data_IF_828384177870
#
_entry.id   IF_828384177870
#
_cell.length_a   1.000
_cell.length_b   1.000
_cell.length_c   1.000
_cell.angle_alpha   90.00
_cell.angle_beta   90.00
_cell.angle_gamma   90.00
#
_symmetry.space_group_name_H-M   'P 1'
#
loop_
_entity.id
_entity.type
_entity.pdbx_description
1 polymer ?
#
# COMPACT_ATOMS: atom_id res chain seq x y z
N UNK A 1 -21.25 -3.85 -7.95
CA UNK A 1 -22.37 -4.24 -8.71
C UNK A 1 -22.10 -5.23 -9.72
N UNK A 2 -22.83 -5.76 -11.01
CA UNK A 2 -22.47 -6.73 -11.48
C UNK A 2 -22.74 -6.02 -13.26
N UNK A 3 -22.42 -6.01 -13.96
CA UNK A 3 -22.56 -5.97 -15.42
C UNK A 3 -22.90 -7.50 -16.37
N UNK A 4 -24.67 -7.13 -16.62
CA UNK A 4 -24.90 -7.97 -17.95
C UNK A 4 -23.87 -8.00 -18.83
N UNK A 5 -23.87 -9.14 -19.28
CA UNK A 5 -22.84 -9.75 -20.89
C UNK A 5 -23.94 -9.89 -22.04
N UNK A 6 -23.64 -9.73 -23.28
CA UNK A 6 -24.03 -9.79 -23.68
C UNK A 6 -23.68 -9.92 -25.49
N UNK A 7 -23.44 -11.14 -26.26
CA UNK A 7 -22.84 -11.54 -26.82
C UNK A 7 -21.31 -11.46 -27.28
N UNK A 8 -20.53 -9.96 -27.85
CA UNK A 8 -19.18 -9.57 -27.21
C UNK A 8 -18.71 -8.90 -26.31
N UNK A 9 -18.16 -8.69 -25.32
CA UNK A 9 -17.71 -7.65 -24.58
C UNK A 9 -16.39 -7.44 -24.13
N UNK A 10 -16.05 -6.04 -24.34
CA UNK A 10 -15.23 -5.29 -23.35
C UNK A 10 -15.60 -4.84 -22.28
N UNK A 11 -14.57 -5.02 -21.43
CA UNK A 11 -15.03 -4.88 -19.97
C UNK A 11 -14.15 -4.14 -19.40
N UNK A 12 -13.92 -3.12 -19.53
CA UNK A 12 -13.03 -2.48 -18.42
C UNK A 12 -13.10 -1.81 -16.67
N UNK A 13 -12.45 -1.60 -15.67
CA UNK A 13 -12.66 -1.21 -14.33
C UNK A 13 -12.94 0.50 -14.63
N UNK A 14 -13.45 1.11 -14.08
CA UNK A 14 -13.77 2.49 -14.06
C UNK A 14 -12.62 3.13 -13.45
N UNK A 15 -11.93 2.71 -12.48
CA UNK A 15 -10.68 3.20 -11.94
C UNK A 15 -9.17 3.25 -12.26
N UNK A 16 -9.32 2.14 -14.01
CA UNK A 16 -8.44 2.36 -15.20
C UNK A 16 -9.37 3.42 -15.55
N UNK A 17 -9.63 3.65 -15.98
CA UNK A 17 -10.38 4.92 -17.13
C UNK A 17 -10.30 6.77 -16.50
N UNK A 18 -10.23 6.71 -14.86
CA UNK A 18 -10.33 7.58 -14.81
C UNK A 18 -8.80 7.62 -14.63
N UNK A 19 -7.92 6.92 -14.51
CA UNK A 19 -6.46 7.24 -14.66
C UNK A 19 -6.11 7.30 -15.83
N UNK A 20 -6.37 6.54 -16.81
CA UNK A 20 -5.51 6.81 -18.34
C UNK A 20 -6.17 7.40 -19.02
N UNK A 21 -7.71 7.53 -19.57
CA UNK A 21 -8.43 8.19 -20.21
C UNK A 21 -8.65 9.59 -20.69
N UNK A 22 -8.49 10.29 -21.56
CA UNK A 22 -8.05 11.45 -22.05
C UNK A 22 -9.46 12.19 -21.57
N UNK A 23 -9.50 12.83 -20.14
CA UNK A 23 -10.81 13.39 -19.65
C UNK A 23 -11.25 12.53 -18.77
N UNK A 24 -10.93 11.49 -17.98
CA UNK A 24 -11.51 10.34 -16.74
C UNK A 24 -12.62 9.58 -17.64
N UNK A 25 -13.04 9.41 -16.37
CA UNK A 25 -14.81 8.32 -15.96
C UNK A 25 -15.24 9.47 -17.03
N UNK A 26 -15.87 10.56 -16.58
CA UNK A 26 -17.04 11.54 -16.83
C UNK A 26 -17.09 11.42 -18.57
N UNK A 27 -15.60 11.82 -19.30
CA UNK A 27 -15.25 11.96 -20.68
C UNK A 27 -15.84 10.81 -20.94
N UNK A 28 -15.45 9.61 -20.62
CA UNK A 28 -14.86 8.44 -21.05
C UNK A 28 -16.92 7.59 -21.59
N UNK A 29 -17.58 8.28 -20.29
CA UNK A 29 -19.14 7.47 -20.35
C UNK A 29 -19.46 8.95 -21.04
N UNK A 30 -19.29 10.18 -21.65
CA UNK A 30 -20.19 10.63 -22.41
C UNK A 30 -19.57 10.31 -24.04
N UNK A 31 -18.31 10.09 -24.22
CA UNK A 31 -18.02 9.07 -25.62
C UNK A 31 -18.35 8.14 -26.32
N UNK A 32 -18.31 7.00 -25.01
CA UNK A 32 -18.91 6.04 -25.45
C UNK A 32 -20.92 5.76 -24.94
N UNK A 33 -21.58 6.92 -24.66
CA UNK A 33 -22.49 6.68 -24.52
C UNK A 33 -23.20 5.97 -23.40
N UNK A 34 -22.83 5.67 -22.55
CA UNK A 34 -22.77 4.86 -21.40
C UNK A 34 -24.33 5.17 -20.68
N UNK A 35 -24.96 4.13 -20.59
CA UNK A 35 -26.26 4.45 -20.07
C UNK A 35 -27.17 5.39 -20.41
N UNK A 36 -27.15 5.36 -21.89
CA UNK A 36 -28.15 6.18 -23.03
C UNK A 36 -29.12 4.95 -23.41
N UNK A 37 -30.05 4.97 -23.57
CA UNK A 37 -31.25 3.89 -24.29
C UNK A 37 -30.90 3.50 -25.69
N UNK A 38 -30.43 2.36 -26.03
CA UNK A 38 -30.13 1.79 -26.91
C UNK A 38 -28.41 1.72 -26.91
N UNK A 39 -27.85 2.34 -26.32
CA UNK A 39 -26.23 2.15 -26.68
C UNK A 39 -26.07 0.59 -26.00
N UNK A 40 -24.77 0.37 -26.13
CA UNK A 40 -24.14 -0.83 -26.25
C UNK A 40 -23.16 -0.92 -24.78
N UNK A 41 -23.22 0.18 -24.64
CA UNK A 41 -22.43 0.44 -23.09
C UNK A 41 -23.20 0.83 -21.76
N UNK A 42 -22.85 0.03 -20.86
CA UNK A 42 -23.62 0.19 -19.50
C UNK A 42 -22.57 0.18 -18.56
N UNK A 43 -22.91 0.86 -16.88
CA UNK A 43 -21.84 0.50 -15.98
C UNK A 43 -22.24 -0.03 -15.01
N UNK A 44 -22.04 -0.72 -14.20
CA UNK A 44 -22.53 -0.65 -12.86
C UNK A 44 -21.55 0.30 -11.75
N UNK A 45 -21.12 1.11 -12.00
CA UNK A 45 -20.35 2.04 -11.37
C UNK A 45 -18.48 1.77 -11.27
N UNK A 46 -18.76 0.45 -11.05
CA UNK A 46 -16.96 -0.12 -10.86
C UNK A 46 -16.53 -1.14 -12.37
N UNK A 47 -17.30 -1.09 -13.17
CA UNK A 47 -16.90 -1.80 -14.54
C UNK A 47 -17.79 -0.86 -15.65
N UNK A 48 -16.89 -0.68 -16.19
CA UNK A 48 -17.63 -0.46 -18.17
C UNK A 48 -17.97 -1.69 -18.51
N UNK A 49 -19.22 -1.61 -19.50
CA UNK A 49 -18.88 -2.74 -20.72
C UNK A 49 -19.26 -2.49 -21.81
N UNK A 50 -18.14 -2.56 -22.88
CA UNK A 50 -18.87 -1.97 -23.92
C UNK A 50 -19.06 -3.28 -24.89
N UNK A 51 -20.60 -3.58 -25.67
CA UNK A 51 -20.60 -4.86 -26.64
C UNK A 51 -20.70 -4.41 -28.23
N UNK A 52 -20.77 -5.75 -28.39
CA UNK A 52 -20.32 -5.85 -29.75
C UNK A 52 -20.60 -6.70 -30.74
N UNK A 53 -21.39 -7.17 -31.71
CA UNK A 53 -21.84 -8.48 -32.61
C UNK A 53 -20.55 -8.70 -33.57
N UNK A 54 -19.90 -7.98 -33.60
CA UNK A 54 -18.92 -8.08 -34.49
C UNK A 54 -17.22 -8.19 -34.16
N UNK A 55 -16.72 -9.29 -34.25
CA UNK A 55 -15.29 -9.48 -33.54
C UNK A 55 -13.73 -8.98 -33.70
N UNK A 56 -13.64 -8.70 -35.27
CA UNK A 56 -13.23 -7.08 -35.75
C UNK A 56 -13.14 -6.09 -34.86
N UNK A 57 -14.98 -5.63 -34.77
CA UNK A 57 -15.01 -4.40 -33.68
C UNK A 57 -14.39 -4.71 -32.62
N UNK A 58 -14.26 -5.38 -31.98
CA UNK A 58 -13.93 -5.73 -30.75
C UNK A 58 -12.15 -5.84 -30.47
N UNK A 59 -11.91 -6.12 -31.75
CA UNK A 59 -9.92 -6.25 -32.03
C UNK A 59 -9.70 -4.95 -31.91
N UNK A 60 -10.31 -4.43 -33.16
CA UNK A 60 -10.15 -2.66 -32.94
C UNK A 60 -10.58 -1.68 -31.86
N UNK A 61 -11.41 -1.73 -31.25
CA UNK A 61 -11.71 -0.99 -29.84
C UNK A 61 -10.41 -1.94 -29.38
N UNK A 62 -10.25 -3.28 -28.77
CA UNK A 62 -8.70 -2.81 -28.03
C UNK A 62 -7.66 -2.35 -28.27
N UNK A 63 -7.55 -2.23 -29.93
CA UNK A 63 -6.30 -1.57 -30.23
C UNK A 63 -6.16 -0.11 -30.01
N UNK A 64 -7.38 0.49 -30.27
CA UNK A 64 -7.98 1.91 -29.66
C UNK A 64 -7.49 2.15 -28.04
N UNK A 65 -7.64 1.60 -27.48
CA UNK A 65 -7.75 1.34 -26.23
C UNK A 65 -6.04 1.71 -25.70
N UNK A 66 -5.79 0.65 -26.25
CA UNK A 66 -3.65 0.17 -26.39
C UNK A 66 -3.45 1.46 -26.41
N UNK A 67 -3.55 2.07 -27.58
CA UNK A 67 -2.94 3.31 -28.04
C UNK A 67 -3.45 4.57 -27.06
N UNK A 68 -4.12 4.67 -26.33
CA UNK A 68 -4.28 5.47 -25.01
C UNK A 68 -3.97 5.15 -24.18
N UNK A 69 -2.85 3.96 -23.92
CA UNK A 69 -2.03 3.72 -22.90
C UNK A 69 -2.52 2.40 -21.78
N UNK A 70 -3.49 2.12 -22.49
CA UNK A 70 -4.21 0.90 -21.78
C UNK A 70 -3.24 -0.76 -21.90
N UNK A 71 -3.25 -1.26 -21.18
CA UNK A 71 -2.47 -2.60 -21.67
C UNK A 71 -3.75 -4.42 -21.28
N UNK A 72 -3.79 -4.35 -23.10
CA UNK A 72 -4.31 -5.71 -22.79
C UNK A 72 -4.30 -7.28 -22.69
N UNK A 73 -4.24 -8.34 -23.43
CA UNK A 73 -3.63 -9.50 -23.20
C UNK A 73 -2.00 -9.83 -23.32
N UNK A 74 -1.42 -9.75 -22.22
CA UNK A 74 -0.05 -10.14 -21.79
C UNK A 74 0.15 -11.17 -21.23
N UNK A 75 2.03 -11.39 -21.12
CA UNK A 75 2.57 -12.54 -21.06
C UNK A 75 2.75 -13.72 -21.48
N UNK A 76 3.61 -14.74 -21.26
CA UNK A 76 4.05 -15.80 -22.47
C UNK A 76 3.77 -17.28 -21.56
N UNK A 77 3.01 -17.98 -21.95
CA UNK A 77 2.56 -19.33 -21.83
C UNK A 77 2.19 -19.12 -19.88
N UNK A 78 1.76 -19.94 -19.14
CA UNK A 78 1.14 -19.98 -18.01
C UNK A 78 0.66 -18.21 -17.25
N UNK A 79 1.58 -17.50 -17.75
CA UNK A 79 1.24 -15.94 -16.93
C UNK A 79 0.48 -15.21 -18.30
N UNK A 80 0.07 -15.67 -19.16
CA UNK A 80 -1.00 -15.01 -19.52
C UNK A 80 -2.38 -14.39 -19.17
N UNK A 81 -2.68 -12.61 -19.01
CA UNK A 81 -3.31 -12.46 -17.97
C UNK A 81 -3.63 -11.17 -19.00
N UNK A 82 -4.92 -10.62 -18.80
CA UNK A 82 -5.80 -9.71 -19.15
C UNK A 82 -5.63 -8.16 -17.83
N UNK A 83 -5.04 -7.03 -18.35
CA UNK A 83 -4.55 -6.26 -17.12
C UNK A 83 -5.41 -5.11 -17.10
N UNK A 84 -5.35 -4.16 -17.87
CA UNK A 84 -6.37 -3.08 -17.89
C UNK A 84 -8.35 -3.15 -18.44
N UNK A 85 -8.45 -3.98 -19.22
CA UNK A 85 -9.01 -4.09 -19.80
C UNK A 85 -9.19 -5.93 -20.32
N UNK A 86 -10.52 -6.50 -20.33
CA UNK A 86 -10.64 -7.62 -20.55
C UNK A 86 -11.71 -7.99 -21.87
N UNK A 87 -11.46 -8.73 -22.86
CA UNK A 87 -12.46 -9.29 -23.95
C UNK A 87 -12.94 -10.56 -23.73
N UNK A 88 -14.26 -10.63 -24.21
CA UNK A 88 -14.25 -12.20 -24.48
C UNK A 88 -15.77 -12.03 -25.08
N UNK A 89 -16.36 -13.57 -25.25
CA UNK A 89 -17.36 -13.50 -25.40
C UNK A 89 -18.54 -14.27 -24.64
N UNK A 90 -19.39 -15.27 -25.33
CA UNK A 90 -20.54 -15.87 -24.08
C UNK A 90 -19.55 -17.14 -23.38
N UNK A 91 -18.72 -17.17 -23.76
CA UNK A 91 -17.96 -18.26 -22.56
C UNK A 91 -17.32 -17.78 -21.36
N UNK A 92 -17.38 -16.33 -21.07
CA UNK A 92 -16.59 -15.71 -20.31
C UNK A 92 -15.40 -15.45 -20.13
N UNK A 93 -14.45 -14.78 -19.31
CA UNK A 93 -13.45 -13.84 -19.13
C UNK A 93 -11.85 -14.80 -18.71
N UNK A 94 -11.98 -15.91 -19.54
CA UNK A 94 -11.04 -16.58 -19.72
C UNK A 94 -9.36 -15.64 -19.41
N UNK A 95 -8.44 -16.05 -18.82
CA UNK A 95 -7.02 -15.09 -18.49
C UNK A 95 -7.24 -13.84 -17.69
N UNK A 96 -8.74 -13.75 -17.31
CA UNK A 96 -8.81 -12.83 -16.53
C UNK A 96 -9.05 -12.73 -15.01
N UNK A 97 -7.87 -12.38 -13.97
CA UNK A 97 -8.39 -12.91 -12.73
C UNK A 97 -8.65 -11.83 -11.67
N UNK A 98 -9.19 -10.70 -12.32
CA UNK A 98 -9.85 -9.36 -11.69
C UNK A 98 -11.29 -9.72 -11.98
N UNK A 99 -12.19 -10.39 -12.93
CA UNK A 99 -13.33 -10.66 -13.25
C UNK A 99 -13.87 -11.42 -12.49
N UNK A 100 -15.14 -11.82 -11.67
CA UNK A 100 -15.88 -12.76 -11.43
C UNK A 100 -16.70 -12.97 -12.26
N UNK A 101 -17.26 -14.15 -12.96
CA UNK A 101 -18.57 -14.36 -14.01
C UNK A 101 -19.27 -15.35 -13.23
N UNK A 102 -20.63 -15.12 -13.43
CA UNK A 102 -21.68 -16.02 -13.25
C UNK A 102 -22.49 -16.65 -14.62
N UNK A 103 -22.35 -17.57 -14.49
CA UNK A 103 -23.03 -18.23 -15.65
C UNK A 103 -24.11 -18.04 -15.80
N UNK A 104 -24.63 -18.62 -14.75
CA UNK A 104 -26.41 -18.86 -14.69
C UNK A 104 -26.95 -17.14 -14.59
N UNK A 105 -26.62 -16.08 -13.84
CA UNK A 105 -27.26 -14.96 -14.48
C UNK A 105 -26.42 -14.08 -15.75
N UNK A 106 -25.48 -14.73 -16.29
CA UNK A 106 -25.04 -13.91 -17.84
C UNK A 106 -24.03 -12.43 -17.27
N UNK A 107 -23.39 -12.38 -16.34
CA UNK A 107 -22.85 -11.33 -15.25
C UNK A 107 -21.64 -11.28 -15.08
N UNK A 108 -20.96 -10.19 -14.99
CA UNK A 108 -19.61 -10.54 -14.78
C UNK A 108 -19.60 -8.71 -13.54
N UNK A 109 -18.84 -9.35 -12.32
CA UNK A 109 -18.52 -7.93 -11.43
C UNK A 109 -17.40 -8.11 -11.45
N UNK A 110 -16.89 -6.58 -10.84
CA UNK A 110 -14.82 -7.16 -10.44
C UNK A 110 -14.92 -8.58 -9.51
N UNK A 111 -13.90 -8.86 -9.51
CA UNK A 111 -13.47 -9.74 -8.23
C UNK A 111 -13.42 -8.56 -7.44
N UNK A 112 -14.53 -8.05 -6.69
CA UNK A 112 -14.26 -7.62 -5.55
C UNK A 112 -13.62 -8.44 -4.95
N UNK A 113 -11.90 -7.63 -4.84
CA UNK A 113 -10.70 -8.46 -4.56
C UNK A 113 -11.31 -9.02 -2.94
N UNK A 114 -11.53 -10.55 -2.45
CA UNK A 114 -11.40 -10.88 -1.22
C UNK A 114 -10.00 -10.72 -1.31
N UNK A 115 -9.73 -9.65 -0.36
CA UNK A 115 -8.52 -8.62 -0.48
C UNK A 115 -7.66 -9.45 -0.49
N UNK A 116 -6.83 -9.28 -1.33
CA UNK A 116 -5.29 -10.25 -2.06
C UNK A 116 -4.77 -9.39 -0.77
N UNK A 117 -4.80 -9.87 0.83
CA UNK A 117 -4.53 -9.71 1.50
C UNK A 117 -4.86 -10.65 3.17
N UNK A 118 -5.26 -11.68 2.86
CA UNK A 118 -6.30 -13.05 3.01
C UNK A 118 -5.45 -14.19 2.99
N UNK A 119 -4.26 -14.20 2.72
CA UNK A 119 -3.28 -14.74 3.33
C UNK A 119 -2.60 -13.78 4.23
N UNK A 120 -3.32 -14.26 5.66
CA UNK A 120 -2.40 -13.47 6.75
C UNK A 120 -0.99 -13.18 6.18
N UNK A 121 -0.83 -12.07 6.43
CA UNK A 121 0.34 -11.37 6.48
C UNK A 121 1.69 -12.65 6.70
N UNK A 122 1.26 -13.44 8.08
CA UNK A 122 2.22 -14.52 8.51
C UNK A 122 2.05 -15.50 7.40
N UNK A 123 1.20 -15.94 6.80
CA UNK A 123 1.46 -16.83 5.58
C UNK A 123 2.57 -16.45 4.85
N UNK A 124 2.57 -15.55 4.37
CA UNK A 124 3.66 -14.60 3.57
C UNK A 124 5.04 -14.25 3.97
N UNK A 125 5.09 -14.04 5.25
CA UNK A 125 5.82 -13.94 6.58
C UNK A 125 5.77 -14.09 7.69
N UNK A 126 6.20 -16.09 7.95
CA UNK A 126 5.94 -16.79 8.80
C UNK A 126 6.34 -16.01 10.19
N UNK A 127 7.65 -15.74 9.85
CA UNK A 127 8.42 -14.93 10.89
C UNK A 127 7.40 -13.73 11.91
N UNK A 128 6.40 -13.70 11.64
CA UNK A 128 6.07 -12.09 11.95
C UNK A 128 5.09 -12.47 13.38
N UNK A 129 4.54 -14.16 13.16
CA UNK A 129 4.18 -14.81 14.14
C UNK A 129 4.72 -14.14 15.49
N UNK A 130 6.05 -14.12 15.71
CA UNK A 130 6.72 -14.25 16.87
C UNK A 130 6.45 -12.85 17.55
N UNK A 131 6.19 -11.77 16.86
CA UNK A 131 6.18 -10.21 17.14
C UNK A 131 4.38 -9.93 17.41
N UNK A 132 3.66 -11.07 17.25
CA UNK A 132 2.00 -10.73 17.57
C UNK A 132 1.92 -9.74 18.99
N UNK A 133 1.46 -9.27 19.50
CA UNK A 133 1.13 -8.72 20.50
C UNK A 133 -0.39 -9.11 20.99
N UNK A 134 -0.18 -10.30 21.95
CA UNK A 134 -1.11 -11.49 22.88
C UNK A 134 -0.67 -11.42 23.94
N UNK A 135 -2.33 -12.25 24.59
CA UNK A 135 -2.17 -12.53 26.01
C UNK A 135 -2.06 -11.53 26.93
N UNK A 136 -1.01 -11.89 27.97
CA UNK A 136 -0.62 -11.23 28.97
C UNK A 136 0.07 -9.76 28.46
N UNK A 137 0.67 -9.76 27.48
CA UNK A 137 1.48 -8.85 26.71
C UNK A 137 0.36 -7.69 26.05
N UNK A 138 -0.48 -7.99 25.79
CA UNK A 138 -1.20 -7.17 25.19
C UNK A 138 -2.15 -6.38 26.26
N UNK A 139 -2.53 -7.42 27.25
CA UNK A 139 -3.16 -6.29 28.48
C UNK A 139 -2.63 -5.46 29.21
N UNK A 140 -1.14 -5.59 29.44
CA UNK A 140 -0.25 -5.07 30.03
C UNK A 140 -0.05 -4.10 28.90
N UNK A 141 0.21 -3.76 27.23
CA UNK A 141 0.29 -2.74 26.74
C UNK A 141 -0.80 -2.10 26.52
N UNK A 142 -2.02 -2.27 26.65
CA UNK A 142 -3.29 -1.28 26.40
C UNK A 142 -3.35 -0.67 27.72
N UNK A 143 -3.08 -0.81 29.35
CA UNK A 143 -2.68 -0.59 30.36
C UNK A 143 -2.23 0.65 30.35
N UNK A 144 -1.00 0.48 29.44
CA UNK A 144 0.18 1.13 29.24
C UNK A 144 0.39 2.72 28.32
N UNK A 145 -0.20 1.96 27.39
CA UNK A 145 0.04 2.77 26.44
C UNK A 145 -1.42 3.40 25.59
N UNK A 146 -1.52 4.94 25.53
CA UNK A 146 -2.72 5.19 24.82
C UNK A 146 -2.85 5.66 23.31
N UNK A 147 -3.58 5.38 22.73
CA UNK A 147 -3.47 5.47 20.78
C UNK A 147 -3.88 6.81 20.68
N UNK A 148 -2.90 7.52 20.15
CA UNK A 148 -2.80 8.75 19.83
C UNK A 148 -2.65 9.36 18.68
N UNK A 149 -2.58 8.15 17.19
CA UNK A 149 -2.71 8.03 16.14
C UNK A 149 -3.64 6.78 15.28
N UNK A 150 -4.45 6.92 14.96
CA UNK A 150 -5.28 5.78 14.39
C UNK A 150 -4.53 6.03 12.77
N UNK A 151 -4.07 4.49 12.30
CA UNK A 151 -4.36 4.36 10.71
C UNK A 151 -3.17 5.62 9.75
N UNK A 152 -2.33 5.77 10.69
CA UNK A 152 -1.20 6.87 10.01
C UNK A 152 -0.11 6.54 8.94
N UNK A 153 0.55 7.28 8.17
CA UNK A 153 0.84 7.34 6.71
C UNK A 153 2.27 7.83 7.07
N UNK A 154 3.32 8.02 8.06
CA UNK A 154 3.81 9.23 8.22
C UNK A 154 4.31 10.44 7.44
N UNK A 155 2.84 10.74 6.74
CA UNK A 155 2.56 11.75 6.02
C UNK A 155 2.66 12.74 7.25
N UNK A 156 2.08 14.39 6.15
CA UNK A 156 2.67 15.65 6.88
C UNK A 156 0.84 16.16 7.61
N UNK A 157 -0.08 15.14 6.61
CA UNK A 157 -1.45 15.27 6.85
C UNK A 157 -1.47 14.59 8.38
N UNK A 158 -0.22 13.49 8.96
CA UNK A 158 -0.90 12.93 10.21
C UNK A 158 -0.23 14.42 11.42
N UNK A 159 0.51 15.38 11.17
CA UNK A 159 1.01 16.18 12.01
C UNK A 159 -0.04 17.27 12.86
N UNK A 160 -1.06 17.16 12.20
CA UNK A 160 -2.53 17.87 12.77
C UNK A 160 -3.49 16.76 13.24
N UNK A 161 -3.29 15.68 13.30
CA UNK A 161 -4.63 14.82 14.13
C UNK A 161 -4.67 15.35 15.18
N UNK A 162 -6.40 15.46 15.47
CA UNK A 162 -6.53 15.91 16.93
C UNK A 162 -6.14 15.03 18.14
N UNK A 163 -6.32 13.52 17.58
CA UNK A 163 -6.12 12.58 18.50
C UNK A 163 -4.31 12.94 19.38
N UNK A 164 -3.66 13.41 18.87
CA UNK A 164 -2.24 13.90 18.86
C UNK A 164 -2.24 15.03 20.33
N UNK A 165 -3.33 15.61 20.46
CA UNK A 165 -3.37 16.84 21.12
C UNK A 165 -2.34 16.74 22.69
N UNK A 166 -3.26 15.75 23.35
CA UNK A 166 -2.68 15.58 24.62
C UNK A 166 -1.01 15.03 25.01
N UNK A 167 -0.84 14.74 23.46
CA UNK A 167 0.56 13.63 23.47
C UNK A 167 1.60 14.78 22.44
N UNK A 168 1.12 15.89 22.18
CA UNK A 168 1.91 16.23 20.89
C UNK A 168 3.11 17.17 21.26
N UNK A 169 3.60 17.36 22.64
CA UNK A 169 4.12 18.01 23.10
C UNK A 169 4.98 17.35 24.66
N UNK A 170 4.92 16.30 24.61
CA UNK A 170 5.48 15.90 26.31
C UNK A 170 6.15 14.70 25.69
N UNK A 171 7.29 14.70 26.55
CA UNK A 171 8.25 13.52 26.71
C UNK A 171 7.52 12.04 27.43
N UNK A 172 8.36 10.72 26.32
CA UNK A 172 7.16 10.15 26.81
C UNK A 172 7.96 9.23 25.74
N UNK A 173 7.38 8.01 25.41
CA UNK A 173 7.58 6.72 24.99
C UNK A 173 6.66 6.16 23.65
N UNK A 174 7.01 6.22 22.03
CA UNK A 174 5.58 6.04 21.55
C UNK A 174 6.17 4.51 20.98
N UNK A 175 5.35 4.03 20.43
CA UNK A 175 5.34 2.78 20.27
C UNK A 175 4.55 2.51 18.70
N UNK A 176 4.81 1.58 17.51
CA UNK A 176 4.11 1.42 16.14
C UNK A 176 3.74 0.38 16.61
N UNK A 177 2.62 0.48 15.89
CA UNK A 177 1.61 -1.06 16.36
C UNK A 177 0.96 -1.17 14.98
N UNK A 178 1.34 -2.61 14.21
CA UNK A 178 0.65 -3.01 13.07
C UNK A 178 -0.34 -3.69 12.98
N UNK A 179 -1.50 -3.46 12.59
CA UNK A 179 -2.79 -4.13 12.23
C UNK A 179 -2.90 -4.83 11.06
N UNK A 180 -3.36 -6.23 10.86
CA UNK A 180 -3.55 -7.14 10.14
C UNK A 180 -3.90 -7.98 10.37
N UNK A 181 -5.96 -7.67 9.52
CA UNK A 181 -7.23 -8.23 10.53
C UNK A 181 -7.08 -8.36 11.70
N UNK A 182 -7.58 -9.52 12.71
CA UNK A 182 -7.62 -9.02 14.12
C UNK A 182 -6.43 -9.23 14.50
N UNK A 183 -5.31 -8.88 13.92
CA UNK A 183 -4.03 -9.18 14.67
C UNK A 183 -3.21 -7.69 14.42
N UNK A 184 -2.61 -7.93 16.07
CA UNK A 184 -1.59 -6.40 16.43
C UNK A 184 -0.06 -6.63 16.47
N UNK A 185 0.83 -5.83 15.61
CA UNK A 185 2.27 -6.59 15.94
C UNK A 185 3.08 -5.31 16.00
N UNK A 186 3.91 -6.05 17.04
CA UNK A 186 4.79 -4.96 17.89
C UNK A 186 5.89 -4.61 16.21
N UNK A 187 5.95 -3.42 16.42
CA UNK A 187 6.88 -2.72 15.05
C UNK A 187 8.00 -2.18 15.60
N UNK A 188 7.59 -0.86 16.20
CA UNK A 188 9.05 -0.07 16.68
C UNK A 188 8.66 0.41 17.44
N UNK A 189 9.25 0.53 18.89
CA UNK A 189 9.19 1.84 20.06
C UNK A 189 10.50 2.92 20.10
N UNK A 190 9.93 3.49 20.58
CA UNK A 190 11.24 5.18 20.46
C UNK A 190 10.68 6.33 21.69
N UNK A 191 11.92 7.11 21.70
CA UNK A 191 11.63 7.74 22.80
C UNK A 191 11.78 9.87 22.03
N UNK A 192 10.55 10.42 22.79
CA UNK A 192 10.83 11.83 21.98
C UNK A 192 10.47 12.78 23.12
N UNK A 193 10.76 13.84 22.81
CA UNK A 193 10.36 15.20 23.97
C UNK A 193 9.08 15.71 23.13
N UNK A 194 8.51 15.26 21.52
CA UNK A 194 7.10 15.95 21.25
C UNK A 194 6.96 14.41 20.13
N UNK A 195 5.74 14.04 20.24
CA UNK A 195 5.71 13.18 18.97
C UNK A 195 5.52 13.79 17.72
N UNK A 196 4.95 15.35 17.61
CA UNK A 196 4.56 15.72 16.57
C UNK A 196 6.17 15.86 15.87
N UNK A 197 6.94 16.40 16.97
CA UNK A 197 8.30 16.87 15.79
C UNK A 197 9.18 15.89 15.50
N UNK A 198 8.63 14.13 15.70
CA UNK A 198 9.04 13.27 16.05
C UNK A 198 8.77 12.60 14.45
N UNK A 199 7.24 12.87 14.41
CA UNK A 199 6.51 12.61 13.24
C UNK A 199 6.76 13.41 11.99
N UNK A 200 7.08 14.89 12.21
CA UNK A 200 8.03 15.59 11.06
C UNK A 200 9.02 15.06 10.57
N UNK A 201 9.78 14.95 11.47
CA UNK A 201 11.21 14.14 11.35
C UNK A 201 11.06 12.89 10.62
N UNK A 202 10.14 11.73 10.55
CA UNK A 202 9.89 10.42 9.58
C UNK A 202 9.04 10.99 7.90
N UNK A 203 8.22 12.12 8.47
CA UNK A 203 7.82 12.71 7.21
C UNK A 203 8.40 13.58 6.53
N UNK A 204 9.82 13.74 6.60
CA UNK A 204 10.70 14.91 5.85
C UNK A 204 11.61 13.87 4.91
N UNK A 205 12.09 14.40 3.73
CA UNK A 205 12.84 13.80 2.91
C UNK A 205 13.85 13.44 3.16
N UNK A 206 14.69 12.47 2.46
CA UNK A 206 15.49 11.17 2.86
C UNK A 206 17.14 12.06 3.23
N UNK A 207 17.44 11.80 4.75
CA UNK A 207 18.49 12.27 5.10
C UNK A 207 19.87 11.24 4.78
N UNK A 208 20.44 11.59 4.13
CA UNK A 208 21.50 10.19 4.31
C UNK A 208 22.56 10.15 5.67
N UNK A 209 22.52 11.40 6.45
CA UNK A 209 23.05 11.32 8.13
C UNK A 209 22.28 10.75 8.74
N UNK A 210 20.90 10.78 8.79
CA UNK A 210 19.70 10.87 9.63
C UNK A 210 19.22 9.15 8.71
N UNK A 211 19.57 7.82 8.33
CA UNK A 211 18.79 7.08 7.75
C UNK A 211 17.99 6.60 8.39
N UNK A 212 17.99 6.16 10.23
CA UNK A 212 17.13 5.80 10.71
C UNK A 212 15.94 6.07 10.77
N UNK A 213 15.45 7.23 10.57
CA UNK A 213 14.49 8.00 10.39
C UNK A 213 13.51 7.54 9.04
N UNK A 214 14.24 6.88 8.28
CA UNK A 214 13.47 6.54 7.31
C UNK A 214 12.89 4.91 6.94
N UNK A 215 13.59 4.35 7.83
CA UNK A 215 13.72 3.08 8.14
C UNK A 215 12.08 2.91 8.67
N UNK A 216 11.41 3.29 9.16
CA UNK A 216 9.90 2.94 9.18
C UNK A 216 8.93 3.31 8.02
N UNK A 217 9.33 4.49 7.27
CA UNK A 217 8.80 4.89 5.99
C UNK A 217 8.73 3.64 4.92
N UNK A 218 10.07 3.04 4.76
CA UNK A 218 10.42 2.09 4.20
C UNK A 218 9.99 0.25 4.68
N UNK A 219 9.27 0.88 5.81
CA UNK A 219 8.85 -0.61 6.48
C UNK A 219 7.41 -0.43 6.10
N UNK A 220 6.69 0.98 6.09
CA UNK A 220 5.42 0.51 6.02
C UNK A 220 5.10 0.50 4.26
N UNK A 221 5.88 0.94 3.81
CA UNK A 221 5.42 0.98 2.11
C UNK A 221 5.53 -0.38 1.55
N UNK A 222 6.96 -0.95 2.33
CA UNK A 222 7.39 -2.89 2.10
C UNK A 222 6.05 -3.35 2.20
N UNK A 223 5.36 -3.28 3.58
CA UNK A 223 4.37 -4.28 4.01
C UNK A 223 2.89 -3.84 3.12
N UNK A 224 2.87 -2.42 2.69
CA UNK A 224 1.59 -2.04 2.53
C UNK A 224 1.44 -2.63 0.75
N UNK A 225 2.70 -3.17 0.05
CA UNK A 225 3.02 -3.69 -1.15
C UNK A 225 2.63 -5.40 -1.09
N UNK A 226 2.17 -5.68 0.21
CA UNK A 226 2.28 -7.45 0.26
C UNK A 226 0.93 -7.33 0.81
N UNK A 227 0.34 -6.10 1.68
CA UNK A 227 -0.51 -6.28 2.63
C UNK A 227 -1.35 -5.10 2.22
N UNK A 228 -2.36 -4.53 1.62
CA UNK A 228 -2.60 -3.34 1.30
C UNK A 228 -3.84 -2.83 2.41
N UNK A 229 -4.64 -3.75 2.75
CA UNK A 229 -5.22 -3.45 3.95
C UNK A 229 -4.39 -3.25 5.65
N UNK A 230 -3.50 -3.29 5.55
CA UNK A 230 -2.59 -2.99 7.26
C UNK A 230 -2.82 -1.85 7.46
N UNK A 231 -2.92 -1.70 8.25
CA UNK A 231 -3.07 -0.07 9.09
C UNK A 231 -1.99 -0.39 9.78
N UNK A 232 -1.71 1.31 10.78
CA UNK A 232 -0.57 1.27 11.49
C UNK A 232 -1.05 2.27 12.67
N UNK A 233 -0.72 2.11 13.92
CA UNK A 233 -1.65 3.06 14.74
C UNK A 233 -0.20 2.93 15.95
N UNK A 234 -0.43 4.56 16.15
CA UNK A 234 0.43 5.11 17.27
C UNK A 234 0.56 5.28 18.40
N UNK A 235 0.80 4.46 19.55
CA UNK A 235 0.34 4.23 20.63
C UNK A 235 1.35 5.33 21.29
N UNK A 236 1.28 5.90 22.71
CA UNK A 236 1.92 6.99 23.61
C UNK A 236 2.12 6.45 24.87
N UNK A 237 3.24 6.54 25.61
CA UNK A 237 3.21 6.46 27.30
C UNK A 237 3.68 7.97 27.43
N UNK A 238 3.26 8.44 28.15
CA UNK A 238 3.91 9.56 29.02
C UNK A 238 4.93 9.31 29.83
N UNK A 239 5.90 10.13 30.24
CA UNK A 239 7.07 10.31 31.06
C UNK A 239 7.87 11.22 31.10
N UNK A 240 8.67 11.43 32.36
CA UNK A 240 9.47 12.37 32.57
C UNK A 240 10.62 12.39 31.74
N UNK A 241 11.25 13.25 31.11
CA UNK A 241 12.21 13.32 30.24
C UNK A 241 13.77 12.81 30.84
N UNK A 242 13.97 13.27 32.62
CA UNK A 242 14.61 12.30 33.02
C UNK A 242 14.25 10.76 33.00
N UNK A 243 13.29 9.76 32.76
CA UNK A 243 12.86 8.66 32.94
C UNK A 243 12.81 7.83 31.62
N UNK A 244 12.81 9.02 30.57
CA UNK A 244 11.80 8.18 29.29
C UNK A 244 12.95 7.21 28.17
N UNK A 245 13.69 7.77 28.59
CA UNK A 245 15.39 6.44 28.24
C UNK A 245 15.40 5.13 28.83
N UNK A 246 15.11 5.18 30.07
CA UNK A 246 15.32 3.83 31.12
C UNK A 246 13.93 3.62 30.79
N UNK A 247 12.56 4.20 30.28
CA UNK A 247 11.39 3.41 30.11
C UNK A 247 11.42 2.73 28.85
N UNK A 248 12.20 3.71 27.59
CA UNK A 248 12.49 2.72 26.29
C UNK A 248 13.13 1.50 26.43
N UNK A 249 14.24 1.83 27.20
CA UNK A 249 14.77 0.44 27.23
C UNK A 249 13.94 -0.81 27.87
N UNK A 250 13.25 0.07 28.89
CA UNK A 250 12.37 -1.55 29.46
C UNK A 250 11.46 -1.99 28.21
N UNK A 251 11.00 -0.96 27.46
CA UNK A 251 9.74 -1.37 26.64
C UNK A 251 10.54 -1.93 25.49
N UNK A 252 11.61 -1.61 24.93
CA UNK A 252 11.91 -2.68 23.99
C UNK A 252 12.85 -3.90 24.61
N UNK A 253 13.00 -3.90 25.76
CA UNK A 253 13.53 -5.05 26.52
C UNK A 253 12.02 -6.08 26.58
N UNK A 254 10.76 -5.63 26.87
CA UNK A 254 10.06 -6.20 27.08
C UNK A 254 8.99 -6.87 26.19
N UNK A 255 8.84 -5.86 25.23
CA UNK A 255 7.92 -6.05 24.04
C UNK A 255 8.12 -6.40 22.90
N UNK A 256 10.24 -6.63 22.33
CA UNK A 256 11.25 -6.84 21.57
C UNK A 256 10.74 -6.39 20.28
N UNK A 257 10.32 -5.00 19.98
CA UNK A 257 9.30 -4.83 18.41
C UNK A 257 10.37 -4.98 17.64
N UNK A 258 9.53 -5.57 16.37
CA UNK A 258 10.42 -5.95 14.87
C UNK A 258 11.59 -4.99 14.47
N UNK A 259 11.48 -3.95 14.33
CA UNK A 259 12.64 -2.69 13.60
C UNK A 259 13.96 -2.58 15.11
N UNK A 260 13.41 -2.63 16.27
CA UNK A 260 14.43 -2.08 17.65
C UNK A 260 15.42 -3.41 17.72
N UNK A 261 15.21 -4.42 16.91
CA UNK A 261 15.92 -5.94 17.20
C UNK A 261 17.21 -5.88 16.49
N UNK A 262 18.53 -6.01 17.09
CA UNK A 262 19.86 -5.92 15.89
C UNK A 262 19.43 -6.69 14.52
N UNK A 263 19.63 -6.53 13.55
CA UNK A 263 19.78 -7.19 11.96
C UNK A 263 21.06 -7.65 12.16
N UNK A 264 21.29 -8.81 12.06
CA UNK A 264 22.36 -9.81 11.87
C UNK A 264 22.50 -9.70 10.56
N UNK A 265 22.90 -7.90 9.51
CA UNK A 265 22.99 -8.39 8.17
C UNK A 265 24.27 -8.78 8.10
N UNK A 266 23.87 -9.78 6.74
CA UNK A 266 24.69 -10.42 6.28
C UNK A 266 25.91 -9.85 5.91
N UNK A 267 27.06 -10.73 5.68
CA UNK A 267 28.32 -10.05 4.80
C UNK A 267 27.96 -9.61 3.64
N UNK A 268 26.92 -9.83 2.96
CA UNK A 268 26.84 -9.47 1.91
C UNK A 268 25.92 -8.06 1.45
N UNK A 269 24.88 -8.04 2.83
CA UNK A 269 24.13 -6.69 2.84
C UNK A 269 24.87 -5.74 2.91
N UNK A 270 25.72 -6.13 4.08
CA UNK A 270 27.05 -4.85 4.56
C UNK A 270 27.88 -4.49 3.40
N UNK A 271 28.09 -5.09 2.24
CA UNK A 271 29.09 -4.82 1.27
C UNK A 271 27.91 -3.97 0.64
N UNK A 272 27.17 -4.43 -0.04
CA UNK A 272 26.32 -3.24 -0.35
C UNK A 272 25.75 -2.10 -0.20
N UNK A 273 25.98 -1.95 1.24
CA UNK A 273 25.36 -0.62 1.95
C UNK A 273 27.10 -0.13 1.79
N UNK A 274 28.43 -0.76 1.90
CA UNK A 274 29.74 -0.10 1.48
C UNK A 274 29.66 0.72 0.80
N UNK A 275 29.31 0.13 -0.60
CA UNK A 275 29.64 0.17 -1.92
C UNK A 275 28.77 1.32 -2.13
N UNK A 276 27.40 1.30 -2.02
CA UNK A 276 26.57 2.55 -1.84
C UNK A 276 26.68 4.08 -1.46
N UNK A 277 27.52 3.71 -0.26
CA UNK A 277 27.84 5.14 0.69
C UNK A 277 29.17 5.31 -0.20
N UNK A 278 30.13 4.18 -0.71
CA UNK A 278 31.57 4.65 -0.99
C UNK A 278 31.10 5.79 -2.10
N UNK A 279 30.41 4.98 -3.34
CA UNK A 279 29.78 5.96 -4.61
C UNK A 279 29.07 6.78 -4.45
N UNK A 280 28.92 6.80 -3.38
CA UNK A 280 28.23 8.69 -2.61
C UNK A 280 28.72 9.48 -2.45
N UNK A 281 29.43 9.30 -1.58
CA UNK A 281 31.08 9.67 -0.82
C UNK A 281 31.83 10.40 -2.09
N UNK A 282 32.29 9.48 -2.92
CA UNK A 282 32.99 9.55 -4.31
C UNK A 282 32.44 11.11 -5.21
N UNK A 283 31.21 10.69 -5.38
CA UNK A 283 30.22 11.72 -6.08
C UNK A 283 30.32 13.45 -5.15
N UNK A 284 30.39 13.32 -4.28
CA UNK A 284 30.60 14.77 -3.06
C UNK A 284 31.64 15.08 -3.29
N UNK A 285 32.94 14.36 -3.31
CA UNK A 285 34.24 15.07 -3.42
C UNK A 285 34.53 15.47 -4.77
N UNK A 286 34.19 14.38 -5.76
CA UNK A 286 33.99 15.03 -7.07
C UNK A 286 33.18 16.04 -7.31
N UNK A 287 32.55 16.55 -6.88
CA UNK A 287 31.50 17.76 -6.90
C UNK A 287 32.11 18.99 -5.84
N UNK A 288 33.03 18.57 -5.11
CA UNK A 288 33.36 19.69 -4.05
C UNK A 288 34.86 20.00 -4.53
N UNK A 289 35.63 19.07 -5.30
CA UNK A 289 36.93 19.35 -6.08
C UNK A 289 36.90 19.64 -7.45
N UNK A 290 35.53 20.05 -8.45
CA UNK A 290 35.54 19.73 -9.84
C UNK A 290 34.97 21.23 -9.43
N UNK A 291 33.84 21.95 -8.31
CA UNK A 291 33.84 23.26 -8.49
C UNK A 291 34.76 24.22 -8.08
N UNK A 292 35.28 24.62 -9.76
CA UNK A 292 36.03 25.96 -9.81
C UNK A 292 35.20 27.11 -9.03
N UNK A 293 35.97 28.12 -8.26
CA UNK A 293 35.62 29.06 -7.10
C UNK A 293 35.04 30.02 -8.46
#
# INVERSE_FOLDING_TARGET
MAVAIEFLNMIIPVAEIEKKYPGGWEKCREDTGCDLPGSPSWSDGDLLRIGTMDEMTLQLMGDAWVSMGFKGFTGRGDKRRWKNFCQFGSTGPAFCDWLSFDNENGTVSLVKTPIESSLPLEKKFPALGQYRLQGNQASSFDKCFELVLPNFRLSKEDLDHPLLGAARDVPGVYFFVMCSGECRYKIYAGKTKSIRRRLNEYSSEFQVHAPNDYKLRFFQEFILKHGPQTTFDLYFQKSDIDSYTKMETAVIREYRPFINLPSHAVSEERNVMKEAFADFSMRIFERRLTKHA
#
